data_IF_608546221174
#
_entry.id   IF_608546221174
#
_cell.length_a   1.000
_cell.length_b   1.000
_cell.length_c   1.000
_cell.angle_alpha   90.00
_cell.angle_beta   90.00
_cell.angle_gamma   90.00
#
_symmetry.space_group_name_H-M   'P 1'
#
loop_
_entity.id
_entity.type
_entity.pdbx_description
1 polymer ?
#
# COMPACT_ATOMS: atom_id res chain seq x y z
N UNK A 1 -23.90 -77.75 53.52
CA UNK A 1 -23.61 -76.81 53.75
C UNK A 1 -22.77 -75.58 52.85
N UNK A 2 -23.26 -74.52 52.68
CA UNK A 2 -22.55 -73.37 51.34
C UNK A 2 -22.02 -72.26 52.57
N UNK A 3 -20.77 -72.46 52.13
CA UNK A 3 -20.08 -71.05 52.06
C UNK A 3 -19.78 -70.31 50.90
N UNK A 4 -20.93 -69.23 50.78
CA UNK A 4 -20.89 -67.75 49.96
C UNK A 4 -19.48 -67.11 50.51
N UNK A 5 -18.88 -67.37 50.36
CA UNK A 5 -17.56 -65.98 50.24
C UNK A 5 -17.76 -65.04 49.14
N UNK A 6 -18.24 -63.99 50.07
CA UNK A 6 -18.57 -62.68 49.29
C UNK A 6 -17.39 -62.18 48.76
N UNK A 7 -17.43 -61.94 47.13
CA UNK A 7 -16.20 -61.11 46.32
C UNK A 7 -16.27 -59.53 46.96
N UNK A 8 -15.42 -59.50 47.88
CA UNK A 8 -14.76 -57.77 47.94
C UNK A 8 -14.84 -57.56 46.60
N UNK A 9 -15.01 -56.53 45.62
CA UNK A 9 -14.62 -55.82 44.49
C UNK A 9 -13.17 -54.76 45.35
N UNK A 10 -12.00 -55.53 44.83
CA UNK A 10 -11.42 -54.02 45.21
C UNK A 10 -11.33 -52.96 44.59
N UNK A 11 -11.77 -52.04 45.26
CA UNK A 11 -11.54 -50.50 44.63
C UNK A 11 -10.15 -50.74 44.19
N UNK A 12 -10.06 -50.83 42.81
CA UNK A 12 -8.27 -50.02 42.15
C UNK A 12 -8.07 -48.86 42.89
N UNK A 13 -6.84 -48.30 43.46
CA UNK A 13 -6.70 -47.49 44.17
C UNK A 13 -5.88 -46.78 42.73
N UNK A 14 -6.58 -45.65 42.15
CA UNK A 14 -5.87 -44.78 41.27
C UNK A 14 -4.90 -44.39 41.66
N UNK A 15 -3.37 -44.78 40.34
CA UNK A 15 -2.38 -44.65 40.62
C UNK A 15 -2.15 -42.98 41.24
N UNK A 16 -1.69 -42.07 41.60
CA UNK A 16 -1.30 -41.10 42.12
C UNK A 16 -0.72 -39.84 40.78
N UNK A 17 -0.14 -40.73 39.77
CA UNK A 17 0.01 -40.68 38.21
C UNK A 17 -1.19 -40.35 37.60
N UNK A 18 -2.14 -41.27 37.54
CA UNK A 18 -3.43 -40.96 37.12
C UNK A 18 -4.53 -39.82 37.91
N UNK A 19 -4.27 -39.75 39.39
CA UNK A 19 -5.08 -38.52 39.56
C UNK A 19 -4.49 -37.16 39.75
N UNK A 20 -3.06 -36.84 39.20
CA UNK A 20 -2.43 -35.94 38.49
C UNK A 20 -3.23 -35.82 37.19
N UNK A 21 -3.14 -36.56 35.89
CA UNK A 21 -3.67 -36.46 34.92
C UNK A 21 -5.11 -36.14 34.88
N UNK A 22 -6.12 -36.68 35.66
CA UNK A 22 -7.18 -36.06 36.02
C UNK A 22 -7.60 -34.72 36.61
N UNK A 23 -7.03 -34.62 37.13
CA UNK A 23 -6.42 -32.78 37.53
C UNK A 23 -6.01 -32.32 36.33
N UNK A 24 -5.55 -32.03 35.94
CA UNK A 24 -4.53 -31.64 34.74
C UNK A 24 -5.59 -31.06 33.56
N UNK A 25 -6.30 -32.21 33.45
CA UNK A 25 -7.47 -32.41 32.17
C UNK A 25 -8.38 -31.47 32.57
N UNK A 26 -8.98 -32.17 34.40
CA UNK A 26 -10.51 -30.86 34.44
C UNK A 26 -9.91 -29.43 34.66
N UNK A 27 -8.52 -28.73 35.01
CA UNK A 27 -8.10 -27.77 34.73
C UNK A 27 -7.99 -27.35 33.37
N UNK A 28 -7.18 -28.14 32.92
CA UNK A 28 -7.49 -27.81 30.88
C UNK A 28 -9.15 -27.81 30.43
N UNK A 29 -9.79 -28.53 30.89
CA UNK A 29 -11.37 -28.46 30.09
C UNK A 29 -11.97 -27.01 30.69
N UNK A 30 -11.65 -26.88 32.06
CA UNK A 30 -12.42 -25.35 32.29
C UNK A 30 -11.46 -24.39 32.15
N UNK A 31 -9.84 -24.37 31.78
CA UNK A 31 -9.27 -23.03 31.25
C UNK A 31 -10.21 -22.96 29.80
N UNK A 32 -9.65 -23.98 29.26
CA UNK A 32 -10.81 -24.06 27.34
C UNK A 32 -12.45 -23.31 27.70
N UNK A 33 -12.77 -24.08 29.06
CA UNK A 33 -14.31 -23.48 29.27
C UNK A 33 -14.38 -21.98 28.97
N UNK A 34 -13.18 -21.73 29.95
CA UNK A 34 -13.24 -19.75 30.03
C UNK A 34 -12.72 -19.16 29.32
N UNK A 35 -12.07 -19.84 28.11
CA UNK A 35 -11.45 -18.72 26.64
C UNK A 35 -12.53 -19.14 25.74
N UNK A 36 -13.41 -19.80 25.91
CA UNK A 36 -14.43 -20.16 24.98
C UNK A 36 -15.59 -19.52 25.20
N UNK A 37 -15.90 -19.20 26.73
CA UNK A 37 -17.24 -18.10 27.08
C UNK A 37 -17.09 -17.02 26.88
N UNK A 38 -15.32 -16.32 27.05
CA UNK A 38 -15.28 -15.35 27.28
C UNK A 38 -15.49 -14.25 25.86
N UNK A 39 -15.21 -14.70 24.92
CA UNK A 39 -15.38 -15.01 23.22
C UNK A 39 -14.04 -14.06 22.90
N UNK A 40 -14.30 -13.72 21.62
CA UNK A 40 -12.98 -12.15 21.33
C UNK A 40 -14.34 -11.38 21.58
N UNK A 41 -13.17 -10.33 22.11
CA UNK A 41 -13.52 -9.00 22.28
C UNK A 41 -12.84 -7.78 21.83
N UNK A 42 -11.85 -8.29 20.61
CA UNK A 42 -11.03 -6.97 20.11
C UNK A 42 -11.63 -6.09 19.16
N UNK A 43 -12.15 -5.23 19.75
CA UNK A 43 -12.56 -4.29 18.77
C UNK A 43 -12.09 -3.86 17.12
N UNK A 44 -13.18 -4.27 16.33
CA UNK A 44 -12.88 -4.28 14.96
C UNK A 44 -12.11 -3.00 14.23
N UNK A 45 -11.44 -3.55 13.60
CA UNK A 45 -10.72 -2.32 12.94
C UNK A 45 -9.87 -2.48 12.18
N UNK A 46 -9.46 -1.88 10.87
CA UNK A 46 -8.47 -2.08 9.66
C UNK A 46 -7.31 -2.38 9.91
N UNK A 47 -6.85 -3.46 9.32
CA UNK A 47 -5.62 -3.72 9.50
C UNK A 47 -4.67 -3.23 8.56
N UNK A 48 -5.17 -3.41 7.35
CA UNK A 48 -4.37 -2.84 6.15
C UNK A 48 -5.50 -2.06 4.98
N UNK A 49 -5.16 -1.19 4.45
CA UNK A 49 -5.50 -0.27 3.51
C UNK A 49 -4.58 -0.06 2.31
N UNK A 50 -4.22 -0.93 1.39
CA UNK A 50 -3.55 -0.88 0.26
C UNK A 50 -2.70 0.12 -0.65
N UNK A 51 -3.91 0.85 -0.52
CA UNK A 51 -3.24 2.10 -1.03
C UNK A 51 -2.90 3.22 0.25
N UNK A 52 -2.99 2.82 1.16
CA UNK A 52 -2.69 3.75 2.52
C UNK A 52 -1.15 4.48 2.00
N UNK A 53 -0.95 5.91 1.99
CA UNK A 53 0.16 6.62 1.88
C UNK A 53 0.79 6.50 0.54
N UNK A 54 0.22 5.93 -0.41
CA UNK A 54 0.63 5.41 -2.06
C UNK A 54 0.13 6.86 -2.89
N UNK A 55 1.01 6.83 -4.31
CA UNK A 55 0.76 7.47 -4.85
C UNK A 55 0.19 6.34 -6.25
N UNK A 56 -0.78 6.36 -6.68
CA UNK A 56 -1.59 5.77 -7.78
C UNK A 56 -1.58 6.38 -8.97
N UNK A 57 -2.14 5.94 -9.82
CA UNK A 57 -1.63 6.05 -11.19
C UNK A 57 -2.78 5.16 -11.98
N UNK A 58 -3.12 5.74 -13.09
CA UNK A 58 -4.34 5.29 -14.20
C UNK A 58 -4.63 3.69 -14.25
N UNK A 59 -3.63 2.91 -14.03
CA UNK A 59 -3.55 1.27 -14.20
C UNK A 59 -3.94 1.07 -12.92
N UNK A 60 -4.08 1.73 -11.66
CA UNK A 60 -4.47 1.51 -10.13
C UNK A 60 -6.22 1.34 -10.22
N UNK A 61 -6.92 0.19 -10.64
CA UNK A 61 -8.41 0.60 -10.79
C UNK A 61 -8.92 -0.20 -9.43
N UNK A 62 -8.27 0.10 -8.27
CA UNK A 62 -9.09 -0.64 -6.96
C UNK A 62 -8.13 -1.01 -5.90
N UNK A 63 -8.58 -0.54 -4.85
CA UNK A 63 -7.78 -1.03 -3.17
C UNK A 63 -8.78 -2.14 -2.72
N UNK A 64 -7.71 -2.55 -1.46
CA UNK A 64 -8.42 -3.77 -0.74
C UNK A 64 -8.25 -3.14 0.72
N UNK A 65 -9.33 -3.43 1.59
CA UNK A 65 -9.77 -3.27 3.11
C UNK A 65 -9.68 -4.29 3.47
N UNK A 66 -8.46 -4.54 4.36
CA UNK A 66 -8.51 -5.83 5.50
C UNK A 66 -9.09 -5.40 6.85
N UNK A 67 -10.19 -6.07 6.71
CA UNK A 67 -10.45 -6.11 8.51
C UNK A 67 -9.70 -7.02 9.54
N UNK A 68 -9.77 -6.75 10.60
CA UNK A 68 -9.14 -7.84 12.03
C UNK A 68 -10.42 -9.17 11.98
N UNK A 69 -11.40 -8.80 11.59
CA UNK A 69 -12.67 -10.15 11.50
C UNK A 69 -13.78 -9.44 10.62
N UNK A 70 -14.75 -10.40 10.26
CA UNK A 70 -15.40 -10.20 9.63
C UNK A 70 -16.54 -8.99 9.75
N UNK A 71 -17.07 -8.57 8.95
CA UNK A 71 -17.53 -7.05 8.93
C UNK A 71 -19.14 -7.39 8.78
N UNK A 72 -20.27 -6.32 9.03
CA UNK A 72 -21.53 -6.63 8.31
C UNK A 72 -21.10 -5.97 7.34
N UNK A 73 -21.30 -6.33 5.82
CA UNK A 73 -21.12 -5.62 4.44
C UNK A 73 -21.96 -4.25 3.96
N UNK A 74 -23.30 -4.28 4.62
CA UNK A 74 -24.37 -2.99 4.30
C UNK A 74 -24.05 -2.09 5.44
N UNK A 75 -23.32 -2.47 6.64
CA UNK A 75 -22.91 -1.47 7.43
C UNK A 75 -21.44 -0.92 7.25
N UNK A 76 -20.77 -1.81 6.31
CA UNK A 76 -19.63 -0.70 5.87
C UNK A 76 -19.98 -0.31 4.83
N UNK A 77 -20.43 -0.53 3.93
CA UNK A 77 -21.00 0.20 2.31
C UNK A 77 -21.29 1.69 2.73
N UNK A 78 -22.64 1.75 4.18
CA UNK A 78 -23.04 2.84 4.44
C UNK A 78 -22.54 3.60 4.49
N UNK A 79 -21.37 3.19 5.54
CA UNK A 79 -20.52 4.31 5.80
C UNK A 79 -18.97 4.23 5.34
N UNK A 80 -18.80 3.78 4.77
CA UNK A 80 -17.35 3.99 3.82
C UNK A 80 -17.71 5.16 3.30
N UNK A 81 -16.65 6.24 3.29
CA UNK A 81 -16.70 8.05 2.63
C UNK A 81 -14.97 7.77 1.91
N UNK A 82 -15.62 8.22 0.57
CA UNK A 82 -13.95 8.27 -0.07
C UNK A 82 -13.90 10.03 -0.42
N UNK A 83 -13.47 10.81 -0.06
CA UNK A 83 -13.34 12.30 -0.71
C UNK A 83 -12.10 12.24 -1.35
N UNK A 84 -11.93 12.91 -2.46
CA UNK A 84 -13.63 13.35 -3.58
C UNK A 84 -14.00 12.04 -3.70
N UNK A 85 -14.93 12.07 -3.92
CA UNK A 85 -16.30 10.78 -4.34
C UNK A 85 -15.44 10.42 -5.59
N UNK A 86 -15.33 9.02 -5.41
CA UNK A 86 -14.91 7.75 -6.80
C UNK A 86 -16.33 6.95 -6.61
N UNK A 87 -16.16 6.78 -7.67
CA UNK A 87 -17.65 5.88 -8.55
C UNK A 87 -17.16 4.52 -8.29
N UNK A 88 -17.40 3.51 -8.02
CA UNK A 88 -16.93 2.30 -7.72
C UNK A 88 -17.73 1.37 -7.79
N UNK A 89 -17.28 0.10 -7.39
CA UNK A 89 -18.50 -0.98 -6.91
C UNK A 89 -17.29 -2.00 -5.64
N UNK A 90 -18.34 -2.05 -5.11
CA UNK A 90 -17.56 -3.06 -3.51
C UNK A 90 -18.07 -4.69 -3.44
N UNK A 91 -16.90 -5.82 -3.67
CA UNK A 91 -17.16 -6.96 -3.64
C UNK A 91 -16.06 -7.25 -1.87
N UNK A 92 -16.49 -8.44 -1.60
CA UNK A 92 -16.01 -9.13 -0.85
C UNK A 92 -15.72 -10.46 -0.28
N UNK A 93 -14.35 -10.62 0.10
CA UNK A 93 -13.71 -12.29 0.70
C UNK A 93 -13.29 -12.31 1.86
N UNK A 94 -14.28 -12.89 2.54
CA UNK A 94 -14.22 -12.99 3.91
C UNK A 94 -14.22 -11.99 4.63
N UNK A 95 -12.70 -11.79 5.37
CA UNK A 95 -12.56 -10.32 6.22
C UNK A 95 -12.26 -9.27 5.37
N UNK A 96 -12.03 -9.18 3.92
CA UNK A 96 -11.55 -8.09 3.13
C UNK A 96 -12.37 -7.66 1.81
N UNK A 97 -12.59 -6.25 2.31
CA UNK A 97 -13.44 -5.53 1.25
C UNK A 97 -12.44 -5.26 0.06
N UNK A 98 -12.66 -5.47 -1.47
CA UNK A 98 -12.60 -4.57 -2.58
C UNK A 98 -13.23 -4.15 -3.07
N UNK A 99 -12.47 -2.73 -3.36
CA UNK A 99 -13.33 -1.32 -4.22
C UNK A 99 -13.06 -1.87 -5.23
N UNK A 100 -13.66 -1.58 -6.55
CA UNK A 100 -13.06 -1.28 -7.60
C UNK A 100 -13.71 -0.35 -8.50
N UNK A 101 -13.20 0.21 -8.97
CA UNK A 101 -13.01 1.77 -9.84
C UNK A 101 -13.82 1.34 -10.59
N UNK A 102 -15.05 2.48 -11.20
CA UNK A 102 -15.65 2.27 -12.50
C UNK A 102 -14.75 3.07 -13.27
N UNK A 103 -13.65 4.11 -13.18
CA UNK A 103 -12.98 4.92 -14.08
C UNK A 103 -12.12 5.26 -13.59
N UNK A 104 -10.56 5.76 -13.94
CA UNK A 104 -9.38 6.09 -13.12
C UNK A 104 -9.68 7.04 -12.74
N UNK A 105 -8.79 7.40 -11.36
CA UNK A 105 -9.45 8.54 -10.64
C UNK A 105 -8.51 9.89 -11.34
N UNK A 106 -8.96 10.88 -11.03
CA UNK A 106 -8.64 12.63 -11.50
C UNK A 106 -7.36 12.17 -11.29
N UNK A 107 -6.01 12.99 -12.28
CA UNK A 107 -4.58 13.28 -11.78
C UNK A 107 -4.51 14.60 -11.01
N UNK A 108 -3.17 14.28 -9.89
CA UNK A 108 -2.64 15.46 -9.19
C UNK A 108 -3.53 15.74 -8.02
N UNK A 109 -4.67 14.49 -7.29
CA UNK A 109 -5.61 14.78 -6.73
C UNK A 109 -5.35 13.53 -5.20
N UNK A 110 -5.15 14.43 -4.21
CA UNK A 110 -5.15 13.97 -2.35
C UNK A 110 -6.82 13.70 -2.45
N UNK A 111 -6.68 11.69 -2.15
CA UNK A 111 -8.03 11.34 -1.28
C UNK A 111 -7.78 11.02 0.21
N UNK A 112 -9.03 10.79 0.61
CA UNK A 112 -9.31 10.55 1.88
C UNK A 112 -10.04 9.41 1.99
N UNK A 113 -9.80 8.43 3.00
CA UNK A 113 -10.68 7.22 3.06
C UNK A 113 -11.22 7.03 4.38
N UNK A 114 -12.93 7.52 4.92
CA UNK A 114 -13.01 7.40 5.89
C UNK A 114 -14.03 6.15 6.29
N UNK A 115 -13.86 5.58 7.45
CA UNK A 115 -14.48 4.58 7.89
C UNK A 115 -14.81 4.63 9.03
N UNK A 116 -15.99 5.00 9.32
CA UNK A 116 -16.95 5.38 10.89
C UNK A 116 -18.25 4.96 11.03
N UNK A 117 -18.49 4.65 12.22
CA UNK A 117 -20.26 3.35 12.69
C UNK A 117 -20.20 2.44 11.77
N UNK A 118 -19.27 1.80 11.16
CA UNK A 118 -19.70 0.26 10.76
C UNK A 118 -19.17 -0.49 11.71
N UNK A 119 -20.02 -1.42 11.40
CA UNK A 119 -20.11 -2.61 12.63
C UNK A 119 -19.85 -4.17 12.21
N UNK A 120 -19.05 -4.85 13.36
CA UNK A 120 -19.05 -6.26 12.42
C UNK A 120 -19.86 -7.34 12.55
N UNK A 121 -20.04 -8.18 11.83
CA UNK A 121 -20.76 -9.13 11.48
C UNK A 121 -20.91 -10.36 12.81
N UNK A 122 -21.91 -9.75 13.87
CA UNK A 122 -21.63 -10.69 14.94
C UNK A 122 -23.10 -12.14 14.85
N UNK A 123 -22.58 -13.19 15.26
CA UNK A 123 -23.65 -14.27 14.92
C UNK A 123 -24.87 -13.97 15.92
N UNK A 124 -25.77 -13.75 15.44
CA UNK A 124 -27.20 -13.60 16.23
C UNK A 124 -27.40 -11.95 16.15
N UNK A 125 -28.97 -11.94 17.03
CA UNK A 125 -29.81 -10.52 16.94
C UNK A 125 -29.25 -9.50 17.66
N UNK A 126 -27.98 -9.39 17.59
CA UNK A 126 -27.09 -8.40 18.46
C UNK A 126 -26.57 -7.40 17.68
N UNK A 127 -27.12 -6.03 17.95
CA UNK A 127 -25.90 -5.33 17.11
C UNK A 127 -24.45 -5.49 16.97
N UNK A 128 -23.71 -5.36 15.99
CA UNK A 128 -22.26 -5.99 16.12
C UNK A 128 -21.78 -5.08 16.79
N UNK A 129 -20.42 -4.65 16.92
CA UNK A 129 -19.56 -4.09 17.68
C UNK A 129 -19.13 -2.65 16.34
N UNK A 130 -19.03 -1.67 17.30
CA UNK A 130 -18.66 -0.47 16.39
C UNK A 130 -17.04 -0.76 15.60
N UNK A 131 -16.72 -0.33 14.57
CA UNK A 131 -15.62 -0.24 14.72
C UNK A 131 -14.90 0.70 14.98
N UNK A 132 -13.40 0.82 15.12
CA UNK A 132 -12.63 1.88 15.10
C UNK A 132 -12.52 2.96 14.56
N UNK A 133 -12.83 4.14 14.33
CA UNK A 133 -12.55 5.14 13.46
C UNK A 133 -11.28 4.84 12.51
N UNK A 134 -11.73 4.60 11.43
CA UNK A 134 -10.16 4.90 10.07
C UNK A 134 -10.29 5.71 9.14
N UNK A 135 -9.08 6.40 8.78
CA UNK A 135 -8.59 7.14 7.94
C UNK A 135 -7.51 6.93 7.49
N UNK A 136 -7.72 6.56 5.80
CA UNK A 136 -6.69 6.43 4.90
C UNK A 136 -6.47 7.50 3.98
N UNK A 137 -5.30 7.49 3.63
CA UNK A 137 -4.93 8.73 2.08
C UNK A 137 -3.97 8.14 1.54
N UNK A 138 -4.05 8.66 0.17
CA UNK A 138 -3.33 8.10 -0.98
C UNK A 138 -3.86 9.66 -2.20
N UNK A 139 -3.20 9.43 -2.56
CA UNK A 139 -2.73 10.62 -3.85
C UNK A 139 -2.71 9.72 -5.31
N UNK A 140 -3.24 10.75 -6.36
CA UNK A 140 -3.12 10.20 -7.94
C UNK A 140 -2.09 11.09 -8.11
N UNK A 141 -1.13 10.45 -9.19
CA UNK A 141 0.09 10.53 -10.06
C UNK A 141 -0.36 12.32 -10.90
N UNK A 142 0.51 12.81 -10.94
CA UNK A 142 0.60 14.18 -11.61
C UNK A 142 0.57 13.44 -13.02
N UNK A 143 -0.32 13.85 -13.49
CA UNK A 143 -0.03 14.48 -15.11
C UNK A 143 1.14 15.61 -16.21
N UNK A 144 1.74 14.42 -16.54
CA UNK A 144 3.05 15.39 -16.83
C UNK A 144 3.53 15.29 -18.39
N UNK A 145 3.83 15.99 -19.18
CA UNK A 145 4.92 15.27 -20.54
C UNK A 145 6.40 16.24 -20.10
N UNK A 146 7.50 15.08 -20.95
CA UNK A 146 8.67 15.36 -21.09
C UNK A 146 8.93 15.79 -22.92
N UNK A 147 9.43 17.08 -22.84
CA UNK A 147 10.21 17.49 -24.14
C UNK A 147 11.90 17.94 -24.24
N UNK A 148 12.08 17.50 -25.62
CA UNK A 148 13.66 18.66 -26.04
C UNK A 148 13.14 19.83 -26.19
N UNK A 149 13.64 20.65 -25.60
CA UNK A 149 13.45 22.35 -25.96
C UNK A 149 14.87 22.75 -27.28
N UNK A 150 14.25 23.45 -28.01
CA UNK A 150 14.48 23.87 -29.47
C UNK A 150 15.11 25.41 -29.16
N UNK A 151 14.49 26.34 -28.51
CA UNK A 151 15.06 27.47 -28.27
C UNK A 151 15.30 28.13 -26.59
N UNK A 152 16.07 29.35 -27.21
CA UNK A 152 16.48 29.72 -25.86
C UNK A 152 16.96 29.30 -24.81
N UNK A 153 16.77 29.43 -23.76
CA UNK A 153 17.12 28.61 -22.26
C UNK A 153 17.43 27.25 -21.97
N UNK A 154 16.30 27.04 -22.94
CA UNK A 154 15.54 25.16 -23.35
C UNK A 154 16.50 24.33 -24.29
N UNK A 155 16.91 25.05 -25.14
CA UNK A 155 17.52 24.68 -26.29
C UNK A 155 18.40 23.42 -26.01
N UNK A 156 18.61 22.41 -26.19
CA UNK A 156 19.02 20.67 -25.92
C UNK A 156 18.54 20.28 -24.85
N UNK A 157 17.88 20.82 -23.96
CA UNK A 157 17.67 20.42 -22.53
C UNK A 157 16.20 19.32 -22.62
N UNK A 158 16.29 18.60 -21.81
CA UNK A 158 15.21 17.99 -21.34
C UNK A 158 14.26 18.62 -20.51
N UNK A 159 12.73 18.86 -20.93
CA UNK A 159 11.99 19.49 -19.93
C UNK A 159 10.88 18.87 -19.62
N UNK A 160 10.86 18.92 -18.12
CA UNK A 160 9.51 18.63 -17.87
C UNK A 160 8.40 19.50 -17.00
N UNK A 161 7.28 19.24 -17.74
CA UNK A 161 5.70 20.14 -17.85
C UNK A 161 4.82 19.70 -16.75
N UNK A 162 4.73 19.61 -15.48
CA UNK A 162 3.66 19.06 -14.79
C UNK A 162 2.32 20.01 -14.96
N UNK A 163 1.76 19.25 -15.52
CA UNK A 163 0.22 19.48 -15.81
C UNK A 163 -1.30 19.61 -14.73
N UNK A 164 -0.86 19.27 -13.50
CA UNK A 164 -1.60 19.03 -12.70
C UNK A 164 -1.20 19.99 -11.82
N UNK A 165 -0.21 21.20 -12.20
CA UNK A 165 -0.62 21.96 -11.11
C UNK A 165 -1.28 23.07 -11.77
N UNK A 166 -1.38 24.27 -10.95
CA UNK A 166 -2.54 24.89 -11.39
C UNK A 166 -2.06 26.19 -12.51
N UNK A 167 -0.61 26.48 -12.22
CA UNK A 167 -0.26 27.37 -13.41
C UNK A 167 1.37 26.04 -13.84
N UNK A 168 1.06 25.62 -15.00
CA UNK A 168 2.18 24.68 -15.27
C UNK A 168 3.70 25.13 -15.91
N UNK A 169 5.01 24.89 -15.13
CA UNK A 169 5.67 25.86 -15.16
C UNK A 169 6.73 24.71 -16.40
N UNK A 170 7.47 25.20 -17.43
CA UNK A 170 8.39 24.25 -17.13
C UNK A 170 9.62 24.11 -16.42
N UNK A 171 10.11 23.10 -16.32
CA UNK A 171 10.91 22.34 -15.43
C UNK A 171 12.36 21.89 -15.99
N UNK A 172 13.26 22.46 -16.33
CA UNK A 172 14.69 21.52 -16.85
C UNK A 172 15.29 20.59 -16.09
N UNK A 173 15.27 19.34 -16.56
CA UNK A 173 15.62 18.10 -15.82
C UNK A 173 17.28 18.28 -16.30
N UNK A 174 17.69 18.36 -16.97
CA UNK A 174 19.11 18.62 -17.55
C UNK A 174 19.76 19.82 -17.63
N UNK A 175 20.90 19.85 -17.51
CA UNK A 175 22.13 21.03 -16.84
C UNK A 175 22.03 21.98 -18.46
N UNK A 176 22.60 23.05 -18.56
CA UNK A 176 22.80 23.54 -19.33
C UNK A 176 23.84 23.38 -20.37
N UNK A 177 24.66 22.31 -20.23
CA UNK A 177 26.27 22.00 -20.57
C UNK A 177 25.83 20.74 -21.51
N UNK A 178 24.53 20.63 -21.65
CA UNK A 178 24.41 18.66 -21.84
C UNK A 178 23.43 19.30 -23.11
N UNK A 179 23.60 18.52 -24.60
CA UNK A 179 22.56 18.03 -25.40
C UNK A 179 21.82 17.15 -25.42
N UNK A 180 20.69 17.04 -24.84
CA UNK A 180 19.85 15.57 -24.76
C UNK A 180 19.30 15.63 -26.50
N UNK A 181 19.26 13.68 -26.98
CA UNK A 181 19.60 13.54 -28.38
C UNK A 181 17.88 12.78 -28.42
N UNK A 182 17.50 11.85 -27.44
CA UNK A 182 16.62 10.85 -27.32
C UNK A 182 16.04 10.91 -26.02
N UNK A 183 14.94 10.55 -25.55
CA UNK A 183 14.52 10.09 -24.21
C UNK A 183 13.27 8.86 -24.21
N UNK A 184 13.42 8.43 -23.60
CA UNK A 184 12.51 7.60 -22.73
C UNK A 184 11.66 7.32 -21.78
N UNK A 185 10.46 7.66 -21.28
CA UNK A 185 9.77 7.54 -19.87
C UNK A 185 10.20 5.65 -19.73
N UNK A 186 10.47 5.55 -18.33
CA UNK A 186 9.83 4.13 -17.88
C UNK A 186 8.47 3.77 -17.97
N UNK A 187 8.24 2.87 -18.10
CA UNK A 187 6.50 2.31 -17.56
C UNK A 187 6.07 2.66 -16.70
N UNK A 188 6.82 2.64 -15.46
CA UNK A 188 6.13 3.15 -14.14
C UNK A 188 6.27 4.56 -14.19
N UNK A 189 6.58 5.52 -14.41
CA UNK A 189 6.58 6.71 -14.87
C UNK A 189 7.59 7.51 -13.83
N UNK A 190 8.96 6.78 -13.25
CA UNK A 190 9.10 7.19 -11.71
C UNK A 190 10.35 7.57 -12.49
N UNK A 191 10.93 7.15 -13.53
CA UNK A 191 12.32 7.50 -14.25
C UNK A 191 12.21 7.72 -16.20
N UNK A 192 13.40 8.39 -16.28
CA UNK A 192 13.47 8.89 -17.78
C UNK A 192 14.54 8.50 -17.73
N UNK A 193 14.77 7.54 -19.44
CA UNK A 193 16.25 6.94 -19.91
C UNK A 193 16.46 8.28 -21.06
N UNK A 194 17.83 9.01 -21.25
CA UNK A 194 17.44 9.53 -21.84
C UNK A 194 18.81 9.49 -22.28
N UNK A 195 19.47 9.87 -23.78
CA UNK A 195 20.80 10.15 -24.40
C UNK A 195 20.99 11.66 -24.60
N UNK A 196 22.49 11.85 -24.16
CA UNK A 196 22.93 13.40 -24.24
C UNK A 196 24.41 13.34 -24.54
N UNK A 197 24.72 14.34 -25.39
CA UNK A 197 26.09 14.49 -25.25
C UNK A 197 26.31 16.01 -24.74
N UNK A 198 27.69 16.08 -24.39
CA UNK A 198 28.12 17.56 -23.61
C UNK A 198 28.36 18.88 -24.89
N UNK A 199 27.95 20.18 -24.62
CA UNK A 199 28.21 21.05 -25.60
C UNK A 199 29.42 21.32 -26.37
N UNK A 200 30.73 21.30 -25.55
CA UNK A 200 31.91 20.95 -25.64
C UNK A 200 32.47 20.01 -26.48
N UNK A 201 31.60 18.67 -26.15
CA UNK A 201 31.90 17.67 -27.14
C UNK A 201 31.77 17.21 -28.49
N UNK A 202 30.17 17.82 -28.97
CA UNK A 202 29.34 17.97 -29.63
C UNK A 202 30.19 18.54 -31.42
N UNK A 203 31.61 19.31 -30.83
CA UNK A 203 32.30 19.44 -32.17
C UNK A 203 33.80 18.65 -32.31
N UNK A 204 33.16 17.24 -31.09
CA UNK A 204 34.14 16.01 -31.78
C UNK A 204 33.63 14.97 -32.33
N UNK A 205 32.50 14.89 -32.94
CA UNK A 205 32.02 13.51 -33.01
C UNK A 205 32.00 12.70 -32.16
N UNK A 206 32.39 12.40 -31.36
CA UNK A 206 32.22 11.61 -30.17
C UNK A 206 31.61 11.40 -29.07
N UNK A 207 31.30 10.11 -28.73
CA UNK A 207 30.33 9.42 -27.30
C UNK A 207 28.84 10.29 -26.76
N UNK A 208 28.35 9.40 -27.13
CA UNK A 208 26.57 9.19 -26.57
C UNK A 208 26.66 8.84 -24.89
N UNK A 209 26.35 9.68 -24.14
CA UNK A 209 26.55 8.90 -22.01
C UNK A 209 24.87 9.03 -22.60
N UNK A 210 24.43 7.60 -21.83
CA UNK A 210 23.08 7.24 -21.45
C UNK A 210 22.93 7.78 -19.72
N UNK A 211 22.21 8.50 -19.48
CA UNK A 211 21.65 8.99 -18.07
C UNK A 211 20.21 8.70 -17.83
N UNK A 212 19.93 7.71 -16.58
CA UNK A 212 18.65 7.77 -15.53
C UNK A 212 18.45 9.09 -14.81
N UNK A 213 17.27 9.31 -15.37
CA UNK A 213 16.80 10.29 -14.18
C UNK A 213 15.50 9.77 -13.49
N UNK A 214 15.79 10.30 -11.87
CA UNK A 214 13.94 10.15 -11.57
C UNK A 214 13.42 11.38 -11.39
N UNK A 215 12.32 11.33 -11.75
CA UNK A 215 11.86 13.17 -11.68
C UNK A 215 11.72 13.65 -10.32
N UNK A 216 11.14 12.41 -9.56
CA UNK A 216 10.71 12.82 -7.77
C UNK A 216 11.81 13.45 -7.11
N UNK A 217 13.70 13.08 -7.55
CA UNK A 217 14.09 13.33 -7.04
C UNK A 217 14.66 15.43 -7.16
N UNK A 218 14.18 15.40 -8.22
CA UNK A 218 14.52 16.30 -9.23
C UNK A 218 13.48 17.67 -8.26
N UNK A 219 12.55 17.59 -7.92
CA UNK A 219 11.37 18.12 -7.37
C UNK A 219 11.64 18.56 -5.85
N UNK A 220 12.08 17.76 -5.12
CA UNK A 220 12.68 17.79 -3.59
C UNK A 220 14.19 18.70 -3.38
N UNK A 221 15.02 19.08 -4.31
CA UNK A 221 15.86 19.86 -4.15
C UNK A 221 16.82 20.19 -5.26
N UNK A 222 16.11 21.50 -5.91
CA UNK A 222 16.48 22.16 -7.37
C UNK A 222 18.21 22.44 -6.99
N UNK A 223 18.81 22.86 -6.18
CA UNK A 223 19.90 23.21 -5.32
C UNK A 223 21.09 22.26 -5.60
N UNK A 224 20.85 21.27 -5.23
CA UNK A 224 21.99 20.39 -5.10
C UNK A 224 22.31 19.72 -6.33
N UNK A 225 21.41 19.75 -7.95
CA UNK A 225 21.31 18.96 -9.33
C UNK A 225 22.61 18.80 -9.49
N UNK A 226 23.54 19.45 -9.39
CA UNK A 226 24.78 20.18 -10.45
C UNK A 226 26.08 19.19 -9.88
N UNK A 227 26.33 18.68 -8.50
CA UNK A 227 27.03 17.55 -7.83
C UNK A 227 26.77 15.82 -8.16
N UNK A 228 25.23 15.51 -8.31
CA UNK A 228 24.89 14.66 -8.24
C UNK A 228 25.35 14.28 -9.73
N UNK A 229 24.58 14.44 -10.75
CA UNK A 229 25.08 14.14 -12.10
C UNK A 229 26.45 13.63 -12.61
N UNK A 230 27.33 14.60 -12.24
CA UNK A 230 29.08 13.92 -11.90
C UNK A 230 29.38 12.57 -11.41
N UNK A 231 28.75 12.81 -10.20
CA UNK A 231 28.88 11.08 -9.69
C UNK A 231 28.17 9.80 -9.71
N UNK A 232 27.06 9.91 -10.62
CA UNK A 232 26.23 9.33 -11.40
C UNK A 232 26.90 8.58 -12.88
N UNK A 233 27.73 9.98 -13.32
CA UNK A 233 28.67 9.68 -14.22
C UNK A 233 29.52 9.01 -14.32
N UNK A 234 30.45 8.47 -13.37
CA UNK A 234 31.28 7.75 -12.98
C UNK A 234 31.01 6.36 -12.72
N UNK A 235 29.86 5.90 -11.92
CA UNK A 235 29.39 4.83 -11.49
C UNK A 235 28.68 4.15 -12.86
N UNK A 236 27.59 4.73 -14.02
CA UNK A 236 27.65 4.13 -15.54
C UNK A 236 28.82 3.70 -16.50
N UNK A 237 30.17 4.64 -15.95
CA UNK A 237 31.08 4.02 -17.06
C UNK A 237 31.75 2.53 -16.36
N UNK A 238 31.15 1.55 -15.58
CA UNK A 238 31.47 0.61 -15.27
C UNK A 238 30.90 -0.76 -15.34
N UNK A 239 29.23 -0.42 -16.41
CA UNK A 239 28.78 -1.75 -17.28
C UNK A 239 28.75 -1.34 -18.43
#
# INVERSE_FOLDING_TARGET
MNNNLSKFKRLKWVQPLDQAAWILMTVLTILIGIVLLTGDRTIPQVREFTWQNKQIGSEDMGFLIDFNRPMNRESVEKNLQIDPPLRGKMSWAGRRMAYTLSEPVPYGTPFSVQLKGARDHLYGDKQGTLIQPFNGFFRSRDRAFAYIGVQGNEEGRLILVNLSQKEPKPIPLTPEDLVVLDFQPYPKGDNILFSAINKSEQKKDQFHLNYILSPQELILNPQEKTLNLSNQSEKLKRF
#
